data_IF_303262008344
#
_entry.id   IF_303262008344
#
_cell.length_a   1.000
_cell.length_b   1.000
_cell.length_c   1.000
_cell.angle_alpha   90.00
_cell.angle_beta   90.00
_cell.angle_gamma   90.00
#
_symmetry.space_group_name_H-M   'P 1'
#
loop_
_entity.id
_entity.type
_entity.pdbx_description
1 polymer ?
#
# COMPACT_ATOMS: atom_id res chain seq x y z
N UNK A 1 -26.69 19.77 -0.09
CA UNK A 1 -25.46 18.89 -0.16
C UNK A 1 -24.39 18.09 0.35
N UNK A 2 -24.73 17.08 1.02
CA UNK A 2 -23.99 16.45 2.24
C UNK A 2 -23.01 15.25 1.41
N UNK A 3 -22.11 14.78 0.76
CA UNK A 3 -21.98 13.59 0.59
C UNK A 3 -21.46 13.07 2.34
N UNK A 4 -22.34 12.18 2.91
CA UNK A 4 -21.69 11.73 4.11
C UNK A 4 -20.70 11.67 4.67
N UNK A 5 -19.98 12.44 5.40
CA UNK A 5 -18.58 11.67 5.69
C UNK A 5 -18.42 10.67 6.34
N UNK A 6 -18.83 9.35 5.59
CA UNK A 6 -18.74 8.33 6.49
C UNK A 6 -17.33 7.65 5.53
N UNK A 7 -16.57 7.17 7.34
CA UNK A 7 -15.30 6.75 6.59
C UNK A 7 -15.78 5.08 6.23
N UNK A 8 -14.84 4.81 5.14
CA UNK A 8 -15.08 3.09 4.96
C UNK A 8 -15.02 2.22 5.97
N UNK A 9 -16.03 1.21 6.05
CA UNK A 9 -15.18 0.29 7.26
C UNK A 9 -13.96 0.13 7.40
N UNK A 10 -13.47 -0.10 6.20
CA UNK A 10 -12.15 -0.54 6.12
C UNK A 10 -11.19 0.69 6.47
N UNK A 11 -11.79 1.97 6.61
CA UNK A 11 -10.79 2.95 6.89
C UNK A 11 -9.90 3.02 7.91
N UNK A 12 -8.54 2.86 8.26
CA UNK A 12 -7.52 2.92 8.95
C UNK A 12 -6.62 4.34 9.29
N UNK A 13 -5.98 4.81 10.13
CA UNK A 13 -5.12 5.42 10.49
C UNK A 13 -4.06 5.56 10.06
N UNK A 14 -3.61 4.02 9.89
CA UNK A 14 -2.62 3.36 8.97
C UNK A 14 -2.70 3.05 7.46
N UNK A 15 -1.77 4.13 6.60
CA UNK A 15 -1.69 3.39 5.18
C UNK A 15 -0.40 2.79 4.83
N UNK A 16 -0.56 1.82 4.04
CA UNK A 16 0.34 1.04 3.18
C UNK A 16 0.72 1.64 2.26
N UNK A 17 1.84 1.87 2.31
CA UNK A 17 2.34 2.42 0.38
C UNK A 17 3.06 1.24 -0.01
N UNK A 18 3.12 1.58 -1.49
CA UNK A 18 3.27 0.43 -2.04
C UNK A 18 3.97 1.13 -3.70
N UNK A 19 4.85 0.47 -4.49
CA UNK A 19 5.51 0.93 -5.60
C UNK A 19 6.33 2.46 -4.76
N UNK A 20 7.00 2.55 -3.88
CA UNK A 20 7.90 3.62 -3.66
C UNK A 20 9.17 3.45 -4.48
N UNK A 21 9.78 4.57 -5.07
CA UNK A 21 11.26 4.38 -5.45
C UNK A 21 12.11 4.09 -4.55
N UNK A 22 13.48 3.08 -4.94
CA UNK A 22 14.10 2.61 -4.15
C UNK A 22 14.88 3.37 -3.41
N UNK A 23 15.11 4.92 -3.87
CA UNK A 23 15.98 5.68 -3.76
C UNK A 23 15.10 6.67 -2.99
N UNK A 24 13.90 6.68 -2.03
CA UNK A 24 13.17 7.42 -1.24
C UNK A 24 13.79 7.83 0.29
N UNK A 25 13.98 8.62 0.29
CA UNK A 25 14.23 9.18 1.65
C UNK A 25 13.36 9.45 2.80
N UNK A 26 13.64 9.19 4.11
CA UNK A 26 12.16 8.92 5.15
C UNK A 26 11.83 10.72 5.07
N UNK A 27 12.80 11.16 5.33
CA UNK A 27 12.37 13.18 5.16
C UNK A 27 11.64 13.40 4.29
N UNK A 28 11.85 13.08 2.88
CA UNK A 28 10.93 13.19 1.78
C UNK A 28 9.64 12.89 1.55
N UNK A 29 9.46 11.55 2.26
CA UNK A 29 8.24 10.81 2.52
C UNK A 29 7.61 11.91 4.12
N UNK A 30 8.32 12.52 4.42
CA UNK A 30 7.06 13.20 5.92
C UNK A 30 7.08 14.34 4.91
N UNK A 31 7.37 15.01 4.25
CA UNK A 31 7.31 16.31 3.43
C UNK A 31 5.81 15.77 2.43
N UNK A 32 6.07 14.40 1.96
CA UNK A 32 5.00 14.51 0.84
C UNK A 32 3.50 13.88 1.56
N UNK A 33 3.64 12.97 2.68
CA UNK A 33 2.55 12.86 3.28
C UNK A 33 1.74 13.74 4.39
N UNK A 34 2.90 14.14 4.91
CA UNK A 34 2.89 15.64 5.76
C UNK A 34 1.60 17.07 5.65
N UNK A 35 2.18 17.07 3.95
CA UNK A 35 0.86 18.01 3.17
C UNK A 35 -0.62 17.32 3.70
N UNK A 36 -0.88 16.16 4.04
CA UNK A 36 -2.45 16.46 3.94
C UNK A 36 -2.52 15.72 5.38
N UNK A 37 -1.97 15.79 6.54
CA UNK A 37 -2.08 16.04 7.99
C UNK A 37 -1.13 15.61 8.86
N UNK A 38 -1.00 16.04 9.84
CA UNK A 38 -0.55 15.16 10.46
C UNK A 38 0.11 13.80 11.31
N UNK A 39 1.10 13.52 11.32
CA UNK A 39 1.90 12.28 10.77
C UNK A 39 2.47 11.96 12.11
N UNK A 40 2.09 10.79 12.70
CA UNK A 40 2.32 10.00 13.94
C UNK A 40 4.06 9.71 13.73
N UNK A 41 4.04 8.65 12.75
CA UNK A 41 5.00 7.95 12.01
C UNK A 41 5.06 7.15 11.12
N UNK A 42 6.62 7.22 10.07
CA UNK A 42 6.52 6.34 8.88
C UNK A 42 7.23 5.28 9.38
N UNK A 43 7.27 4.52 8.52
CA UNK A 43 8.33 3.02 8.85
C UNK A 43 8.20 2.79 7.17
N UNK A 44 9.92 2.72 6.36
CA UNK A 44 9.89 2.45 5.37
C UNK A 44 10.83 1.28 5.42
N UNK A 45 10.08 0.50 4.73
CA UNK A 45 10.80 -0.96 4.18
C UNK A 45 12.09 -1.22 3.90
N UNK A 46 13.20 -1.77 4.45
CA UNK A 46 14.54 -1.20 4.22
C UNK A 46 15.21 -2.65 3.38
N UNK A 47 14.57 -3.82 3.36
CA UNK A 47 15.00 -5.03 2.95
C UNK A 47 14.51 -5.50 1.55
N UNK A 48 15.43 -5.96 1.38
CA UNK A 48 15.31 -6.60 -0.32
C UNK A 48 13.94 -6.61 -0.61
N UNK A 49 13.21 -7.98 0.59
CA UNK A 49 11.54 -7.67 -0.32
C UNK A 49 10.72 -7.20 0.51
N UNK A 50 10.91 -6.19 0.97
CA UNK A 50 10.36 -4.86 1.83
C UNK A 50 10.98 -3.40 1.00
N UNK A 51 11.59 -3.26 0.53
CA UNK A 51 12.08 -2.16 -0.53
C UNK A 51 11.00 -1.66 -1.05
N UNK A 52 10.68 -0.19 -1.23
CA UNK A 52 9.72 0.35 -2.29
C UNK A 52 8.32 0.22 -1.22
N UNK A 53 8.50 -0.51 -0.30
CA UNK A 53 7.10 -0.27 0.59
C UNK A 53 7.20 0.68 1.82
N UNK A 54 6.14 1.31 2.30
CA UNK A 54 5.82 1.87 3.69
C UNK A 54 4.74 2.28 4.39
N UNK A 55 5.00 2.14 5.65
CA UNK A 55 3.56 2.44 6.48
C UNK A 55 3.96 3.56 7.03
N UNK A 56 2.32 4.21 6.44
CA UNK A 56 2.49 5.70 7.30
C UNK A 56 1.24 5.74 7.93
N UNK A 57 1.36 6.17 8.96
CA UNK A 57 0.79 6.49 10.74
C UNK A 57 0.20 8.07 10.94
N UNK A 58 -1.36 8.16 10.59
CA UNK A 58 -1.78 9.41 10.82
C UNK A 58 -2.36 9.65 12.52
N UNK A 59 -2.63 10.97 12.77
CA UNK A 59 -3.03 10.94 14.30
C UNK A 59 -4.49 10.76 13.75
N UNK A 60 -5.18 11.11 12.80
CA UNK A 60 -6.39 10.72 12.35
C UNK A 60 -6.67 9.72 11.41
N UNK A 61 -7.92 9.50 11.18
CA UNK A 61 -8.39 8.25 10.07
C UNK A 61 -8.76 9.47 8.74
N UNK A 62 -9.49 10.57 9.23
CA UNK A 62 -10.10 11.49 8.01
C UNK A 62 -8.63 12.11 7.42
N UNK A 63 -7.86 12.15 7.78
CA UNK A 63 -6.43 13.07 7.26
C UNK A 63 -5.71 11.30 6.46
N UNK A 64 -5.81 10.15 6.79
CA UNK A 64 -5.68 9.01 6.59
C UNK A 64 -6.65 8.83 4.74
N UNK A 65 -7.68 8.96 4.95
CA UNK A 65 -8.22 8.75 3.60
C UNK A 65 -7.96 9.86 2.87
N UNK A 66 -8.06 11.45 3.26
CA UNK A 66 -7.42 12.11 1.97
C UNK A 66 -6.77 11.82 1.33
N UNK A 67 -5.44 11.80 2.29
CA UNK A 67 -4.14 11.03 2.05
C UNK A 67 -3.88 9.74 0.54
N UNK A 68 -4.99 9.28 1.25
CA UNK A 68 -4.95 7.86 0.16
C UNK A 68 -5.93 8.28 -1.05
N UNK A 69 -7.04 9.04 -1.14
CA UNK A 69 -7.78 9.62 -1.90
C UNK A 69 -6.72 10.14 -3.23
N UNK A 70 -5.98 11.27 -2.45
CA UNK A 70 -4.64 11.99 -3.33
C UNK A 70 -3.84 11.39 -3.74
N UNK A 71 -3.41 10.52 -2.53
CA UNK A 71 -1.65 10.09 -2.91
C UNK A 71 -1.69 8.52 -3.85
N UNK A 72 -2.88 8.09 -4.18
CA UNK A 72 -3.28 6.69 -4.95
C UNK A 72 -2.98 7.03 -6.19
N UNK A 73 -2.45 6.44 -7.07
CA UNK A 73 -2.03 6.86 -8.50
C UNK A 73 -1.28 8.23 -8.57
N UNK A 74 -0.62 8.82 -7.48
CA UNK A 74 0.15 9.72 -7.62
C UNK A 74 1.60 9.89 -8.43
N UNK A 75 1.82 10.61 -9.37
CA UNK A 75 3.32 10.09 -9.71
C UNK A 75 4.66 10.64 -9.01
N UNK A 76 4.94 9.80 -8.44
CA UNK A 76 6.70 10.32 -7.11
C UNK A 76 8.07 9.40 -8.21
N UNK A 77 8.76 10.54 -8.79
CA UNK A 77 10.07 10.11 -9.44
C UNK A 77 10.06 8.96 -10.48
N UNK A 78 8.69 8.98 -11.89
CA UNK A 78 8.20 8.48 -12.50
C UNK A 78 7.95 6.93 -12.03
N UNK A 79 7.33 6.53 -10.48
CA UNK A 79 7.00 5.51 -10.53
C UNK A 79 5.26 6.14 -10.07
N UNK A 80 4.17 5.41 -10.19
CA UNK A 80 2.73 5.40 -9.36
C UNK A 80 2.53 5.16 -8.30
N UNK A 81 2.20 5.81 -7.31
CA UNK A 81 2.33 5.30 -5.75
C UNK A 81 1.23 4.40 -5.84
N UNK A 82 0.94 3.43 -5.36
CA UNK A 82 0.06 2.84 -4.72
C UNK A 82 -0.36 2.61 -3.35
N UNK A 83 -1.25 3.61 -2.27
CA UNK A 83 -1.68 3.91 -1.47
C UNK A 83 -3.36 2.77 -1.14
N UNK A 84 -2.67 2.43 -0.27
CA UNK A 84 -4.22 1.66 0.61
C UNK A 84 -4.12 1.64 2.38
N UNK A 85 -5.74 1.34 2.33
CA UNK A 85 -5.48 1.47 4.22
C UNK A 85 -5.00 -0.04 4.93
N UNK A 86 -4.17 -0.17 5.75
CA UNK A 86 -3.77 -1.31 6.41
C UNK A 86 -4.49 -1.87 6.91
N UNK A 87 -5.23 -3.00 6.10
CA UNK A 87 -5.90 -4.39 6.84
C UNK A 87 -4.88 -5.23 7.14
N UNK A 88 -5.12 -5.46 8.51
CA UNK A 88 -4.20 -6.45 9.63
C UNK A 88 -4.59 -7.83 9.13
N UNK A 89 -6.26 -7.75 9.05
CA UNK A 89 -6.81 -9.23 8.46
C UNK A 89 -6.60 -9.92 7.13
N UNK A 90 -6.71 -9.09 6.04
CA UNK A 90 -6.28 -9.29 4.71
C UNK A 90 -4.77 -9.36 4.55
N UNK A 91 -4.36 -8.71 5.20
CA UNK A 91 -3.08 -8.74 4.90
C UNK A 91 -1.83 -10.07 5.54
N UNK A 92 -2.72 -10.68 6.43
CA UNK A 92 -2.24 -11.89 6.86
C UNK A 92 -2.43 -13.22 5.82
N UNK A 93 -3.43 -12.94 5.20
CA UNK A 93 -3.67 -13.83 3.97
C UNK A 93 -3.10 -13.38 2.88
N UNK A 94 -2.54 -12.41 2.42
CA UNK A 94 -1.60 -12.23 1.53
C UNK A 94 -0.26 -12.45 1.35
N UNK A 95 0.36 -12.75 3.10
CA UNK A 95 1.64 -13.02 3.03
C UNK A 95 1.47 -13.70 4.00
N UNK A 96 0.50 -14.59 4.18
CA UNK A 96 1.02 -15.86 4.75
C UNK A 96 0.51 -17.15 3.47
N UNK A 97 1.73 -17.44 2.60
CA UNK A 97 2.16 -18.54 2.09
C UNK A 97 1.05 -19.06 0.70
N UNK A 98 -0.25 -18.76 0.74
CA UNK A 98 -1.43 -19.66 -0.30
C UNK A 98 -1.47 -18.68 -1.35
N UNK A 99 -0.74 -17.65 -1.01
CA UNK A 99 -1.35 -17.04 -2.63
C UNK A 99 -0.08 -17.29 -3.75
N UNK A 100 1.12 -17.79 -3.09
CA UNK A 100 2.34 -18.18 -3.85
C UNK A 100 1.98 -20.05 -4.78
N UNK A 101 1.60 -20.51 -3.89
CA UNK A 101 1.43 -22.10 -3.92
C UNK A 101 0.44 -22.20 -4.94
N UNK A 102 -0.61 -21.58 -5.04
CA UNK A 102 -1.62 -21.88 -5.50
C UNK A 102 -1.84 -21.30 -6.73
N UNK A 103 -1.22 -19.96 -7.00
CA UNK A 103 -0.90 -18.92 -8.28
C UNK A 103 0.64 -19.80 -9.08
N UNK A 104 1.05 -20.54 -8.33
CA UNK A 104 2.55 -21.84 -9.12
C UNK A 104 1.49 -22.61 -9.61
N UNK A 105 0.87 -23.37 -9.18
CA UNK A 105 -0.31 -24.78 -9.36
C UNK A 105 -0.97 -24.10 -10.63
N UNK A 106 -2.19 -22.92 -10.62
CA UNK A 106 -2.62 -22.69 -11.29
C UNK A 106 -1.56 -22.36 -13.23
N UNK A 107 -0.77 -21.64 -12.73
CA UNK A 107 0.25 -21.91 -13.67
C UNK A 107 0.31 -23.14 -14.44
N UNK A 108 0.83 -24.12 -13.84
CA UNK A 108 1.24 -25.19 -13.84
C UNK A 108 -0.09 -25.86 -14.67
N UNK A 109 -0.89 -26.15 -13.96
CA UNK A 109 -2.25 -26.45 -14.99
C UNK A 109 -2.43 -25.53 -15.96
N UNK A 110 -2.57 -24.52 -15.99
CA UNK A 110 -2.39 -23.71 -17.25
C UNK A 110 -1.04 -24.21 -18.92
N UNK A 111 0.27 -24.25 -18.39
CA UNK A 111 1.01 -24.77 -19.21
C UNK A 111 0.58 -26.64 -19.45
N UNK A 112 -0.17 -27.04 -18.68
CA UNK A 112 0.09 -28.50 -19.19
C UNK A 112 -1.47 -28.55 -20.33
N UNK A 113 -2.73 -27.58 -19.89
CA UNK A 113 -3.42 -27.68 -20.26
C UNK A 113 -3.46 -27.09 -22.23
N UNK A 114 -2.22 -26.10 -22.30
CA UNK A 114 -1.68 -25.55 -23.54
C UNK A 114 -0.45 -25.97 -24.04
N UNK A 115 -0.32 -27.01 -23.66
CA UNK A 115 0.65 -27.93 -23.93
C UNK A 115 2.20 -27.28 -24.23
N UNK A 116 2.32 -26.32 -23.54
CA UNK A 116 3.90 -25.25 -23.31
C UNK A 116 4.40 -25.71 -21.85
N UNK A 117 5.92 -26.49 -23.02
CA UNK A 117 7.24 -26.66 -21.97
C UNK A 117 7.53 -25.69 -21.45
#
# INVERSE_FOLDING_TARGET
MSRSNKLAPEANRILFVKNLPYNVDTPTLFDLFGKHGPLRQIRAGSTNNTKGTAYVVYEDVMDAKNACDRLNGFNFMNRYLVVLYHQPEKMKITSATEDIAARQENLEKMKQEHGID
#
